data_IF_443870889733
#
_entry.id   IF_443870889733
#
_cell.length_a   1.000
_cell.length_b   1.000
_cell.length_c   1.000
_cell.angle_alpha   90.00
_cell.angle_beta   90.00
_cell.angle_gamma   90.00
#
_symmetry.space_group_name_H-M   'P 1'
#
loop_
_entity.id
_entity.type
_entity.pdbx_description
1 polymer ?
#
# COMPACT_ATOMS: atom_id res chain seq x y z
N UNK A 1 -7.06 -6.01 -8.02
CA UNK A 1 -7.06 -5.30 -6.24
C UNK A 1 -7.80 -4.12 -6.35
N UNK A 2 -8.17 -3.74 -5.83
CA UNK A 2 -8.89 -2.10 -5.47
C UNK A 2 -8.19 -2.03 -4.03
N UNK A 3 -7.84 -0.52 -3.67
CA UNK A 3 -8.04 0.22 -2.71
C UNK A 3 -9.24 1.41 -2.77
N UNK A 4 -9.23 2.03 -1.77
CA UNK A 4 -10.32 3.15 -1.10
C UNK A 4 -10.03 3.64 -0.43
N UNK A 5 -11.39 4.46 0.20
CA UNK A 5 -11.45 5.33 1.58
C UNK A 5 -11.30 4.15 2.99
N UNK A 6 -10.89 2.86 3.19
CA UNK A 6 -10.95 2.32 4.40
C UNK A 6 -9.11 1.64 4.32
N UNK A 7 -8.65 1.02 5.51
CA UNK A 7 -7.30 1.46 5.71
C UNK A 7 -7.01 -0.15 5.11
N UNK A 8 -7.73 -0.61 4.51
CA UNK A 8 -7.00 -1.71 3.50
C UNK A 8 -7.46 -1.95 2.13
N UNK A 9 -6.47 -3.21 1.16
CA UNK A 9 -6.15 -3.49 -0.25
C UNK A 9 -7.15 -4.42 -0.10
N UNK A 10 -7.89 -4.46 -1.00
CA UNK A 10 -8.94 -5.79 -1.61
C UNK A 10 -8.48 -6.51 -2.79
N UNK A 11 -8.32 -8.14 -2.51
CA UNK A 11 -7.83 -9.06 -3.33
C UNK A 11 -9.09 -9.31 -4.20
N UNK A 12 -9.81 -9.22 -5.48
CA UNK A 12 -10.55 -9.79 -5.85
C UNK A 12 -10.08 -10.77 -7.37
N UNK A 13 -11.35 -12.06 -7.29
CA UNK A 13 -10.87 -12.70 -8.03
C UNK A 13 -11.77 -12.15 -9.26
N UNK A 14 -11.75 -12.85 -10.60
CA UNK A 14 -12.40 -12.65 -11.55
C UNK A 14 -13.91 -12.51 -11.57
N UNK A 15 -14.59 -13.85 -10.82
CA UNK A 15 -15.44 -14.05 -10.59
C UNK A 15 -16.63 -12.95 -9.66
N UNK A 16 -15.63 -11.61 -9.24
CA UNK A 16 -16.22 -11.32 -8.00
C UNK A 16 -16.04 -11.70 -6.51
N UNK A 17 -15.48 -12.61 -6.54
CA UNK A 17 -15.06 -13.15 -4.98
C UNK A 17 -14.12 -12.42 -4.22
N UNK A 18 -14.51 -12.02 -3.44
CA UNK A 18 -13.44 -11.67 -2.56
C UNK A 18 -12.36 -12.50 -1.33
N UNK A 19 -10.57 -12.70 -2.38
CA UNK A 19 -10.08 -13.52 -2.27
C UNK A 19 -9.51 -13.49 -0.37
N UNK A 20 -9.09 -12.16 -0.25
CA UNK A 20 -8.25 -11.23 0.85
C UNK A 20 -8.27 -9.75 1.30
N UNK A 21 -8.98 -9.33 2.08
CA UNK A 21 -8.01 -8.18 2.85
C UNK A 21 -7.03 -7.73 3.38
N UNK A 22 -6.04 -6.67 2.61
CA UNK A 22 -4.68 -6.24 3.43
C UNK A 22 -4.62 -5.31 4.40
N UNK A 23 -4.80 -5.79 5.96
CA UNK A 23 -4.92 -3.87 6.52
C UNK A 23 -3.85 -3.52 5.93
N UNK A 24 -3.72 -2.11 6.00
CA UNK A 24 -2.66 -1.08 5.87
C UNK A 24 -2.54 -0.16 6.49
N UNK A 25 -1.24 0.70 6.61
CA UNK A 25 -1.27 1.78 8.05
C UNK A 25 -1.93 3.13 7.35
N UNK A 26 -1.81 3.68 5.97
CA UNK A 26 -2.51 4.25 5.09
C UNK A 26 -4.46 4.35 5.51
N UNK A 27 -4.87 5.24 5.87
CA UNK A 27 -6.22 5.56 6.36
C UNK A 27 -7.54 5.20 4.95
N UNK A 28 -7.01 5.38 4.03
CA UNK A 28 -7.33 5.16 2.81
C UNK A 28 -5.83 4.58 1.10
N UNK A 29 -6.06 4.02 0.89
CA UNK A 29 -5.31 3.12 0.11
C UNK A 29 -6.18 3.78 -1.69
N UNK A 30 -4.94 4.93 -2.03
CA UNK A 30 -5.38 5.68 -3.30
C UNK A 30 -4.29 5.10 -4.62
N UNK A 31 -3.18 4.65 -4.40
CA UNK A 31 -2.33 3.91 -5.15
C UNK A 31 -1.64 2.66 -4.84
N UNK A 32 -1.73 2.16 -5.66
CA UNK A 32 -1.20 0.41 -5.48
C UNK A 32 -0.32 0.18 -7.03
N UNK A 33 1.05 -0.21 -6.66
CA UNK A 33 2.18 -0.39 -7.57
C UNK A 33 3.17 -1.65 -7.56
N UNK A 34 2.68 -2.95 -8.48
CA UNK A 34 3.49 -3.68 -8.51
C UNK A 34 4.97 -3.62 -9.28
N UNK A 35 5.98 -3.68 -8.65
CA UNK A 35 7.05 -4.12 -9.26
C UNK A 35 7.19 -5.38 -10.45
N UNK A 36 6.96 -4.95 -11.97
CA UNK A 36 6.86 -5.87 -12.74
C UNK A 36 8.52 -6.22 -13.23
N UNK A 37 9.79 -5.74 -12.67
CA UNK A 37 10.67 -5.63 -13.45
C UNK A 37 11.48 -6.77 -13.11
N UNK A 38 11.09 -7.50 -12.09
CA UNK A 38 11.52 -8.45 -11.81
C UNK A 38 11.06 -9.88 -11.31
N UNK A 39 11.15 -11.15 -11.50
CA UNK A 39 10.71 -12.25 -11.66
C UNK A 39 10.21 -12.90 -10.35
N UNK A 40 12.01 -12.71 -9.70
CA UNK A 40 11.66 -12.94 -8.36
C UNK A 40 11.46 -11.94 -7.45
N UNK A 41 11.24 -11.04 -7.46
CA UNK A 41 11.25 -9.67 -6.82
C UNK A 41 9.55 -8.80 -7.09
N UNK A 42 9.22 -9.53 -6.74
CA UNK A 42 7.33 -9.40 -7.10
C UNK A 42 6.75 -8.44 -5.96
N UNK A 43 7.54 -7.34 -5.18
CA UNK A 43 6.87 -6.75 -4.22
C UNK A 43 5.17 -5.66 -5.19
N UNK A 44 4.46 -5.95 -3.72
CA UNK A 44 3.34 -4.81 -3.96
C UNK A 44 3.42 -3.59 -3.17
N UNK A 45 3.41 -2.14 -3.71
CA UNK A 45 3.80 -1.20 -3.19
C UNK A 45 2.09 -0.74 -2.81
N UNK A 46 1.57 -0.33 -1.38
CA UNK A 46 0.29 0.17 -1.19
C UNK A 46 0.42 1.83 -0.58
N UNK A 47 -0.18 2.60 -1.00
CA UNK A 47 -0.34 4.35 -0.50
C UNK A 47 -1.16 5.34 -0.47
N UNK A 48 -1.35 6.08 0.14
CA UNK A 48 -2.99 6.43 -0.10
C UNK A 48 -2.30 7.93 1.37
N UNK A 49 -3.34 8.00 2.09
CA UNK A 49 -3.86 8.84 3.35
C UNK A 49 -2.66 8.83 4.12
N UNK A 50 -1.74 8.58 3.98
CA UNK A 50 -0.32 8.99 5.24
C UNK A 50 1.04 8.66 4.79
N UNK A 51 1.74 9.50 5.50
CA UNK A 51 3.35 9.69 4.67
C UNK A 51 4.21 7.90 4.40
N UNK A 52 3.17 6.58 4.89
CA UNK A 52 3.58 5.74 5.11
C UNK A 52 3.53 4.68 3.57
N UNK A 53 4.38 4.35 3.05
CA UNK A 53 4.26 3.20 1.91
C UNK A 53 4.51 1.92 2.35
N UNK A 54 3.51 1.00 2.42
CA UNK A 54 3.18 0.06 2.45
C UNK A 54 3.81 -1.22 1.43
N UNK A 55 5.35 -1.83 2.25
CA UNK A 55 5.36 -3.60 0.94
C UNK A 55 4.69 -4.59 0.98
N UNK A 56 4.22 -4.98 0.64
CA UNK A 56 3.84 -6.79 0.62
C UNK A 56 5.01 -7.51 -0.16
N UNK A 57 5.80 -8.12 0.25
CA UNK A 57 6.51 -9.22 -0.48
C UNK A 57 5.90 -10.26 -1.25
N UNK A 58 4.69 -10.52 -0.48
CA UNK A 58 3.54 -11.63 -1.13
C UNK A 58 2.18 -10.78 -1.23
N UNK A 59 1.25 -11.31 -1.50
CA UNK A 59 -0.30 -11.04 -1.58
C UNK A 59 -1.20 -11.20 -1.08
N UNK A 60 -0.67 -11.63 0.58
CA UNK A 60 -1.03 -11.84 1.85
C UNK A 60 -1.21 -10.80 2.97
N UNK A 61 -0.11 -10.59 3.16
CA UNK A 61 0.14 -9.88 4.41
C UNK A 61 0.96 -8.08 3.83
N UNK A 62 0.69 -7.11 4.15
CA UNK A 62 1.75 -6.05 4.67
C UNK A 62 3.26 -6.43 5.37
N UNK A 63 4.29 -6.27 4.76
CA UNK A 63 5.54 -7.12 5.20
C UNK A 63 6.41 -6.02 5.95
N UNK A 64 6.50 -4.75 5.61
CA UNK A 64 6.95 -3.82 6.47
C UNK A 64 6.96 -2.20 5.67
N UNK A 65 6.81 -1.37 6.14
CA UNK A 65 6.45 -0.15 5.53
C UNK A 65 7.72 1.16 5.73
N UNK A 66 7.95 1.68 4.60
CA UNK A 66 8.53 2.55 4.24
C UNK A 66 7.98 4.11 5.09
N UNK A 67 8.24 4.93 5.86
CA UNK A 67 8.37 6.04 6.40
C UNK A 67 8.95 7.50 5.86
N UNK A 68 8.28 8.16 5.34
CA UNK A 68 8.62 9.56 4.93
C UNK A 68 8.03 10.45 5.38
N UNK A 69 9.17 11.13 6.88
CA UNK A 69 8.73 12.18 7.84
C UNK A 69 9.75 13.47 6.75
N UNK A 70 8.52 14.31 6.56
CA UNK A 70 8.81 16.00 6.19
C UNK A 70 9.06 16.31 7.35
N UNK A 71 9.96 17.06 7.59
CA UNK A 71 11.30 17.64 8.78
C UNK A 71 10.26 19.31 8.18
N UNK A 72 9.38 20.03 8.80
CA UNK A 72 8.98 21.02 8.51
C UNK A 72 10.03 21.65 9.39
N UNK A 73 11.19 22.55 8.44
CA UNK A 73 11.92 23.70 8.73
C UNK A 73 10.41 24.86 9.11
N UNK A 74 10.32 25.06 9.87
CA UNK A 74 9.96 26.34 10.51
C UNK A 74 10.24 27.42 9.43
N UNK A 75 10.12 27.65 8.56
CA UNK A 75 10.70 29.38 8.84
C UNK A 75 9.54 30.03 9.27
N UNK A 76 10.33 30.55 10.43
CA UNK A 76 9.45 31.84 11.17
C UNK A 76 9.29 33.07 10.33
N UNK A 77 8.54 33.75 9.88
CA UNK A 77 8.51 35.18 9.45
C UNK A 77 8.90 36.08 10.24
#
# INVERSE_FOLDING_TARGET
>A
MSGGTAPCMNHWRLDGTLQSSIPCTPTGVYSLAINKNSESNKVLCISGASPNIDACINFGYKSFSFVFNINKTSWTS
#
